data_IF_783886645344
#
_entry.id   IF_783886645344
#
_cell.length_a   1.000
_cell.length_b   1.000
_cell.length_c   1.000
_cell.angle_alpha   90.00
_cell.angle_beta   90.00
_cell.angle_gamma   90.00
#
_symmetry.space_group_name_H-M   'P 1'
#
loop_
_entity.id
_entity.type
_entity.pdbx_description
1 polymer ?
#
# COMPACT_ATOMS: atom_id res chain seq x y z
N UNK A 1 0.23 -7.90 -30.86
CA UNK A 1 1.02 -6.87 -30.27
C UNK A 1 2.03 -7.48 -29.96
N UNK A 2 3.44 -6.94 -29.70
CA UNK A 2 4.28 -6.94 -29.28
C UNK A 2 4.50 -7.04 -27.57
N UNK A 3 5.17 -8.11 -26.83
CA UNK A 3 4.88 -7.87 -25.33
C UNK A 3 5.65 -6.83 -25.04
N UNK A 4 5.43 -6.03 -23.97
CA UNK A 4 6.05 -4.81 -23.29
C UNK A 4 6.94 -5.05 -23.26
N UNK A 5 8.23 -3.47 -23.59
CA UNK A 5 9.46 -3.44 -22.91
C UNK A 5 9.50 -3.37 -21.44
N UNK A 6 8.18 -3.05 -20.52
CA UNK A 6 8.62 -2.89 -19.18
C UNK A 6 8.26 -4.11 -18.57
N UNK A 7 8.47 -4.37 -17.27
CA UNK A 7 8.52 -5.52 -16.43
C UNK A 7 7.51 -5.34 -15.49
N UNK A 8 6.00 -4.27 -15.85
CA UNK A 8 5.24 -3.80 -15.07
C UNK A 8 5.26 -3.08 -14.05
N UNK A 9 4.31 -2.37 -13.65
CA UNK A 9 4.25 -1.24 -12.71
C UNK A 9 4.87 -1.84 -11.52
N UNK A 10 5.70 -1.66 -10.80
CA UNK A 10 6.56 -1.89 -9.95
C UNK A 10 7.22 -0.77 -8.23
N UNK A 11 6.87 0.27 -9.32
CA UNK A 11 7.39 1.67 -8.18
C UNK A 11 6.03 2.80 -8.25
N UNK A 12 5.70 2.65 -7.00
CA UNK A 12 4.79 4.10 -6.81
C UNK A 12 5.52 4.87 -5.45
N UNK A 13 5.27 6.03 -5.45
CA UNK A 13 5.79 7.37 -4.53
C UNK A 13 4.81 7.90 -4.01
N UNK A 14 4.51 8.20 -2.65
CA UNK A 14 3.30 8.90 -2.17
C UNK A 14 4.49 10.13 -1.26
N UNK A 15 3.84 11.58 -1.47
CA UNK A 15 3.43 12.56 -0.46
C UNK A 15 3.17 12.22 0.60
N UNK A 16 4.26 12.37 1.39
CA UNK A 16 3.35 12.43 2.97
C UNK A 16 3.08 13.30 3.99
N UNK A 17 2.31 13.77 4.70
CA UNK A 17 2.29 14.78 5.69
C UNK A 17 2.89 14.80 7.25
N UNK A 18 3.56 13.57 7.47
CA UNK A 18 4.47 13.55 8.38
C UNK A 18 4.83 11.85 8.02
N UNK A 19 6.33 11.89 7.95
CA UNK A 19 7.41 10.87 7.12
C UNK A 19 7.20 9.94 8.36
N UNK A 20 7.79 10.09 9.83
CA UNK A 20 8.08 9.03 10.79
C UNK A 20 6.75 8.43 10.75
N UNK A 21 5.55 9.04 11.06
CA UNK A 21 4.27 8.37 11.06
C UNK A 21 3.98 7.74 9.96
N UNK A 22 4.15 7.90 9.16
CA UNK A 22 3.86 6.83 7.98
C UNK A 22 4.64 5.87 7.84
N UNK A 23 6.00 6.32 8.05
CA UNK A 23 6.68 4.82 7.92
C UNK A 23 6.96 3.91 8.92
N UNK A 24 6.21 4.47 10.13
CA UNK A 24 6.25 3.20 11.11
C UNK A 24 4.65 2.62 10.59
N UNK A 25 3.49 2.95 10.19
CA UNK A 25 2.70 2.37 9.26
C UNK A 25 2.77 1.75 8.38
N UNK A 26 3.63 1.33 7.58
CA UNK A 26 4.03 0.60 6.16
C UNK A 26 4.86 -0.46 7.13
N UNK A 27 6.05 -0.19 7.94
CA UNK A 27 6.96 -1.09 8.66
C UNK A 27 5.76 -2.11 9.16
N UNK A 28 5.35 -1.34 10.08
CA UNK A 28 4.15 -2.49 11.21
C UNK A 28 3.40 -3.17 11.05
N UNK A 29 2.29 -2.48 9.85
CA UNK A 29 1.25 -3.03 9.39
C UNK A 29 1.03 -3.95 7.94
N UNK A 30 2.00 -3.29 6.71
CA UNK A 30 2.35 -4.01 6.05
C UNK A 30 3.65 -5.05 6.11
N UNK A 31 4.42 -5.07 6.72
CA UNK A 31 5.52 -5.90 6.88
C UNK A 31 6.59 -5.42 5.93
N UNK A 32 6.40 -4.03 5.27
CA UNK A 32 7.24 -3.31 4.65
C UNK A 32 8.96 -3.04 4.89
N UNK A 33 10.13 -3.74 4.50
CA UNK A 33 11.19 -3.65 4.63
C UNK A 33 11.99 -1.87 3.75
N UNK A 34 12.85 -1.42 5.06
CA UNK A 34 13.17 -0.41 4.82
C UNK A 34 14.50 -0.56 3.35
N UNK A 35 14.48 -0.27 2.23
CA UNK A 35 15.78 -0.39 1.76
C UNK A 35 16.47 0.28 1.58
N UNK A 36 15.80 1.71 1.20
CA UNK A 36 17.10 2.94 1.00
C UNK A 36 16.70 4.06 1.82
N UNK A 37 17.32 4.97 2.43
CA UNK A 37 17.04 6.00 3.46
C UNK A 37 18.08 6.96 3.21
N UNK A 38 17.84 7.97 1.68
CA UNK A 38 19.19 8.92 1.91
C UNK A 38 18.91 10.02 2.61
N UNK A 39 18.37 10.32 3.75
CA UNK A 39 18.27 11.81 4.23
C UNK A 39 16.50 11.69 5.03
N UNK A 40 16.27 12.27 5.76
CA UNK A 40 15.03 12.56 6.86
C UNK A 40 13.88 12.60 6.03
N UNK A 41 13.51 12.84 5.11
CA UNK A 41 12.36 12.96 4.04
C UNK A 41 12.21 12.40 3.25
N UNK A 42 12.92 11.44 2.57
CA UNK A 42 13.04 10.25 1.80
C UNK A 42 13.48 9.09 2.35
N UNK A 43 12.17 8.21 2.16
CA UNK A 43 12.30 6.35 2.61
C UNK A 43 11.39 5.76 1.58
N UNK A 44 12.78 4.42 1.30
CA UNK A 44 12.35 3.61 0.31
C UNK A 44 12.09 2.08 0.75
N UNK A 45 10.85 1.19 0.68
CA UNK A 45 10.35 -0.01 1.13
C UNK A 45 10.77 -0.99 -0.04
N UNK A 46 10.54 -2.23 0.36
CA UNK A 46 10.25 -3.24 -0.71
C UNK A 46 9.94 -4.16 -0.02
N UNK A 47 8.47 -5.02 -0.26
CA UNK A 47 7.97 -6.06 -0.18
C UNK A 47 8.73 -7.63 -0.63
N UNK A 48 9.57 -7.28 -1.92
CA UNK A 48 10.65 -8.33 -2.24
C UNK A 48 10.90 -8.29 -3.80
N UNK A 49 9.59 -7.16 -4.44
CA UNK A 49 9.43 -7.74 -6.26
C UNK A 49 9.26 -5.86 -6.57
N UNK A 50 8.87 -5.18 -5.18
CA UNK A 50 8.71 -3.98 -5.76
C UNK A 50 9.18 -2.62 -4.74
N UNK A 51 9.28 -1.59 -5.17
CA UNK A 51 9.74 -0.31 -4.82
C UNK A 51 8.77 0.64 -4.43
N UNK A 52 8.78 1.19 -3.34
CA UNK A 52 7.37 2.41 -2.14
C UNK A 52 8.33 3.11 -2.02
N UNK A 53 7.99 4.22 -2.18
CA UNK A 53 8.16 5.54 -1.45
C UNK A 53 7.66 6.49 -0.51
N UNK A 54 8.09 6.92 0.63
CA UNK A 54 6.92 7.93 0.53
C UNK A 54 8.19 9.50 0.89
N UNK A 55 7.56 10.16 0.43
CA UNK A 55 8.56 11.45 0.59
C UNK A 55 7.72 12.26 1.54
N UNK A 56 8.35 13.28 2.79
CA UNK A 56 8.05 13.99 3.06
C UNK A 56 7.26 15.60 2.77
N UNK A 57 6.11 15.91 2.65
CA UNK A 57 5.81 16.92 1.95
C UNK A 57 6.61 18.54 3.00
N UNK A 58 7.40 19.41 1.76
CA UNK A 58 7.98 20.45 3.05
C UNK A 58 7.02 20.90 3.68
N UNK A 59 8.27 21.32 5.01
CA UNK A 59 7.71 22.74 5.87
C UNK A 59 6.85 23.94 5.00
N UNK A 60 7.25 23.84 4.36
CA UNK A 60 6.48 25.48 3.89
C UNK A 60 5.34 25.01 2.58
N UNK A 61 5.45 23.81 2.63
CA UNK A 61 4.20 23.20 1.90
C UNK A 61 2.66 23.14 2.78
N UNK A 62 3.33 22.63 4.21
CA UNK A 62 2.39 21.94 4.92
C UNK A 62 1.19 23.15 5.44
N UNK A 63 1.34 23.90 5.64
CA UNK A 63 0.45 24.84 6.10
C UNK A 63 -0.73 24.95 4.54
N UNK A 64 -0.47 24.64 3.93
CA UNK A 64 -1.33 25.40 2.40
C UNK A 64 -1.89 24.17 1.45
N UNK A 65 -1.17 22.88 2.19
CA UNK A 65 -1.19 21.84 1.48
C UNK A 65 -3.24 21.12 2.39
N UNK A 66 -3.94 20.91 1.53
CA UNK A 66 -5.79 20.87 1.25
C UNK A 66 -5.42 19.08 0.97
N UNK A 67 -5.69 18.43 1.84
CA UNK A 67 -5.99 16.90 0.85
C UNK A 67 -7.39 17.13 0.02
N UNK A 68 -7.50 16.96 -1.45
CA UNK A 68 -7.99 16.99 -2.43
C UNK A 68 -8.67 16.03 -2.19
N UNK A 69 -10.75 17.00 -2.40
CA UNK A 69 -11.44 15.59 -2.52
C UNK A 69 -11.42 15.31 -4.09
N UNK A 70 -11.20 13.63 -4.21
CA UNK A 70 -11.34 13.33 -5.47
C UNK A 70 -10.08 13.41 -6.17
N UNK A 71 -8.64 13.15 -5.05
CA UNK A 71 -7.47 13.30 -6.02
C UNK A 71 -7.59 12.27 -6.49
N UNK A 72 -6.74 12.65 -8.11
CA UNK A 72 -6.11 11.47 -8.88
C UNK A 72 -5.96 10.08 -8.88
N UNK A 73 -5.52 9.77 -7.99
CA UNK A 73 -4.66 8.42 -7.20
C UNK A 73 -5.58 7.36 -6.07
N UNK A 74 -6.53 7.12 -7.35
CA UNK A 74 -7.49 6.40 -5.79
C UNK A 74 -7.28 5.12 -4.95
N UNK A 75 -5.90 4.42 -5.80
CA UNK A 75 -5.73 3.58 -4.25
C UNK A 75 -4.25 2.79 -4.88
N UNK A 76 -3.83 2.24 -4.04
CA UNK A 76 -2.47 1.56 -4.17
C UNK A 76 -2.97 -0.27 -3.99
N UNK A 77 -1.99 -1.24 -4.37
CA UNK A 77 -2.82 -2.12 -4.23
C UNK A 77 -1.54 -3.62 -3.85
N UNK A 78 -1.89 -4.08 -2.52
CA UNK A 78 -1.40 -5.04 -2.07
C UNK A 78 -1.26 -6.77 -2.56
N UNK A 79 -0.54 -7.54 -3.43
CA UNK A 79 -1.20 -8.87 -3.80
C UNK A 79 -1.07 -9.92 -2.83
N UNK A 80 -2.43 -10.24 -2.44
CA UNK A 80 -1.99 -11.22 -1.54
C UNK A 80 -2.49 -12.74 -2.72
N UNK A 81 -2.18 -14.06 -1.68
CA UNK A 81 -1.92 -15.17 -2.53
C UNK A 81 -3.83 -15.96 -2.74
N UNK A 82 -5.28 -15.66 -1.90
CA UNK A 82 -5.47 -16.07 -1.86
C UNK A 82 -6.85 -15.53 -1.55
N UNK A 83 -8.06 -15.57 -1.30
CA UNK A 83 -9.09 -14.65 -0.10
C UNK A 83 -9.02 -14.94 1.20
N UNK A 84 -8.73 -16.26 1.20
CA UNK A 84 -8.20 -16.60 2.89
C UNK A 84 -7.06 -15.91 3.24
N UNK A 85 -6.40 -15.53 2.68
CA UNK A 85 -4.70 -15.07 3.03
C UNK A 85 -4.94 -13.43 2.91
N UNK A 86 -6.36 -12.41 2.48
CA UNK A 86 -7.10 -11.47 2.73
C UNK A 86 -8.06 -11.52 3.85
N UNK A 87 -8.87 -12.32 3.83
CA UNK A 87 -9.48 -12.78 5.56
C UNK A 87 -8.05 -12.51 6.42
N UNK A 88 -7.62 -13.49 6.72
CA UNK A 88 -6.53 -13.02 7.52
C UNK A 88 -5.91 -11.59 7.96
N UNK A 89 -5.40 -11.24 6.83
CA UNK A 89 -4.82 -10.10 6.71
C UNK A 89 -5.42 -9.10 7.37
N UNK A 90 -7.19 -9.12 6.94
CA UNK A 90 -8.14 -8.04 7.50
C UNK A 90 -8.16 -8.33 8.95
N UNK A 91 -8.09 -9.72 9.81
CA UNK A 91 -7.95 -9.99 11.37
C UNK A 91 -6.82 -9.32 11.77
N UNK A 92 -6.24 -9.62 11.13
CA UNK A 92 -4.80 -9.01 11.59
C UNK A 92 -4.58 -7.58 11.57
N UNK A 93 -4.93 -6.91 10.89
CA UNK A 93 -4.78 -5.00 10.33
C UNK A 93 -6.26 -4.35 11.10
N UNK A 94 -6.82 -4.57 11.26
CA UNK A 94 -8.22 -3.84 11.38
C UNK A 94 -7.92 -3.66 13.21
N UNK A 95 -7.86 -4.27 13.85
CA UNK A 95 -7.68 -4.31 15.39
C UNK A 95 -6.31 -2.82 15.58
N UNK A 96 -5.54 -2.72 14.86
CA UNK A 96 -3.87 -2.03 14.97
C UNK A 96 -4.39 -0.74 14.32
N UNK A 97 -5.11 -0.65 13.17
CA UNK A 97 -5.51 0.54 12.15
C UNK A 97 -5.61 1.60 13.31
N UNK A 98 -6.16 1.79 13.97
CA UNK A 98 -6.54 3.28 14.81
C UNK A 98 -5.49 3.65 15.42
N UNK A 99 -4.47 2.62 16.05
CA UNK A 99 -3.41 3.29 16.95
C UNK A 99 -2.03 3.57 15.62
N UNK A 100 -2.35 3.18 14.53
CA UNK A 100 -1.21 3.69 13.62
C UNK A 100 -1.41 4.63 13.03
N UNK A 101 -2.65 5.26 12.91
CA UNK A 101 -3.49 6.41 12.23
C UNK A 101 -4.06 6.27 11.31
N UNK A 102 -4.72 4.51 11.02
CA UNK A 102 -5.91 4.47 9.46
C UNK A 102 -6.96 3.69 10.56
N UNK A 103 -7.66 3.65 8.90
CA UNK A 103 -9.23 3.11 9.25
C UNK A 103 -9.45 1.63 8.30
N UNK A 104 -10.51 1.47 8.57
CA UNK A 104 -11.08 0.64 7.33
C UNK A 104 -11.77 1.24 6.56
N UNK A 105 -12.07 0.94 5.49
CA UNK A 105 -12.73 2.19 4.13
C UNK A 105 -13.55 1.39 3.72
N UNK A 106 -13.27 -0.16 3.47
CA UNK A 106 -13.89 -1.33 2.68
C UNK A 106 -13.70 -2.18 3.86
N UNK A 107 -14.96 -3.20 3.93
CA UNK A 107 -15.04 -4.71 4.29
C UNK A 107 -14.39 -5.68 3.54
N UNK A 108 -13.79 -6.82 3.47
CA UNK A 108 -14.07 -7.89 2.44
C UNK A 108 -14.95 -7.84 1.85
N UNK A 109 -14.92 -8.22 0.45
CA UNK A 109 -15.74 -8.47 -0.14
C UNK A 109 -14.99 -9.03 -1.90
N UNK A 110 -16.10 -9.55 -2.56
CA UNK A 110 -15.90 -10.47 -3.92
C UNK A 110 -16.31 -9.18 -4.51
N UNK A 111 -15.45 -9.23 -5.65
CA UNK A 111 -15.95 -8.66 -6.91
C UNK A 111 -16.49 -8.81 -8.15
N UNK A 112 -16.98 -8.33 -9.35
CA UNK A 112 -17.52 -9.11 -10.00
C UNK A 112 -16.48 -10.23 -10.76
N UNK A 113 -15.21 -9.65 -11.12
CA UNK A 113 -14.07 -9.77 -11.64
C UNK A 113 -13.25 -11.29 -11.33
N UNK A 114 -13.91 -11.81 -9.87
CA UNK A 114 -13.11 -12.92 -9.42
C UNK A 114 -12.36 -12.21 -8.16
N UNK A 115 -11.93 -11.28 -8.34
CA UNK A 115 -11.28 -10.89 -7.19
C UNK A 115 -11.81 -10.73 -5.84
N UNK A 116 -10.88 -10.47 -5.14
CA UNK A 116 -11.40 -10.47 -3.48
C UNK A 116 -10.49 -9.57 -2.51
N UNK A 117 -11.19 -8.60 -1.72
CA UNK A 117 -10.19 -7.26 -1.04
C UNK A 117 -10.91 -6.77 0.10
N UNK A 118 -9.96 -6.34 0.61
CA UNK A 118 -10.76 -5.20 1.32
C UNK A 118 -9.65 -3.57 1.05
N UNK A 119 -10.74 -2.49 2.17
CA UNK A 119 -9.88 -1.22 2.03
C UNK A 119 -9.56 -0.85 2.94
N UNK A 120 -8.53 -0.28 3.44
CA UNK A 120 -7.92 0.85 4.71
C UNK A 120 -6.89 1.70 3.87
N UNK A 121 -6.80 2.71 5.04
CA UNK A 121 -6.35 4.01 5.15
C UNK A 121 -5.12 3.80 5.31
N UNK A 122 -3.88 4.61 5.17
CA UNK A 122 -2.81 5.33 5.75
C UNK A 122 -2.99 6.63 6.36
N UNK A 123 -2.66 6.88 7.54
CA UNK A 123 -2.28 7.91 8.10
C UNK A 123 -2.51 9.40 8.17
N UNK A 124 -2.23 9.17 6.18
CA UNK A 124 -3.14 10.82 5.26
C UNK A 124 -4.37 10.64 4.75
N UNK A 125 -4.61 9.06 4.77
CA UNK A 125 -5.96 9.45 3.82
C UNK A 125 -5.84 8.29 2.73
N UNK A 126 -4.72 8.02 2.08
CA UNK A 126 -4.34 7.36 0.61
C UNK A 126 -5.04 6.42 1.36
N UNK A 127 -5.58 5.66 -0.17
CA UNK A 127 -6.25 4.07 0.24
C UNK A 127 -5.61 3.02 -0.23
N UNK A 128 -5.64 2.04 0.77
CA UNK A 128 -4.48 0.85 0.17
C UNK A 128 -5.46 -0.87 0.21
N UNK A 129 -5.61 -0.81 -0.84
CA UNK A 129 -6.22 -2.32 -1.29
C UNK A 129 -5.37 -3.60 -1.12
N UNK A 130 -5.94 -4.73 -0.33
CA UNK A 130 -5.22 -5.65 0.07
C UNK A 130 -6.21 -6.63 -0.60
N UNK A 131 -5.98 -7.49 -1.76
CA UNK A 131 -6.40 -7.45 -3.07
C UNK A 131 -5.68 -8.85 -3.50
N UNK A 132 -6.97 -10.22 -3.38
CA UNK A 132 -6.26 -11.27 -4.66
C UNK A 132 -7.09 -10.96 -6.31
N UNK A 133 -6.26 -10.87 -7.02
CA UNK A 133 -6.70 -11.15 -7.92
C UNK A 133 -6.02 -11.92 -8.94
N UNK A 134 -7.07 -12.98 -9.46
CA UNK A 134 -6.92 -14.30 -10.02
C UNK A 134 -5.89 -14.76 -10.60
N UNK A 135 -5.68 -13.45 -11.79
CA UNK A 135 -4.37 -13.59 -13.07
C UNK A 135 -3.18 -13.08 -12.22
N UNK A 136 -3.04 -12.41 -11.48
CA UNK A 136 -1.86 -11.89 -11.15
C UNK A 136 -1.69 -12.97 -9.19
N UNK A 137 -2.09 -13.47 -8.58
CA UNK A 137 -2.44 -13.99 -7.66
C UNK A 137 -2.12 -15.32 -7.43
N UNK A 138 -2.09 -15.93 -8.42
CA UNK A 138 -1.19 -17.28 -9.02
C UNK A 138 0.25 -17.44 -9.58
N UNK A 139 0.99 -16.59 -9.84
CA UNK A 139 1.89 -16.37 -10.30
C UNK A 139 3.46 -16.56 -8.88
N UNK A 140 4.51 -17.11 -9.47
CA UNK A 140 4.94 -17.87 -8.61
C UNK A 140 5.92 -16.90 -7.59
N UNK A 141 6.36 -15.91 -8.07
CA UNK A 141 6.65 -14.91 -7.65
C UNK A 141 5.59 -14.28 -6.18
N UNK A 142 4.94 -14.22 -6.38
CA UNK A 142 3.27 -13.97 -5.63
C UNK A 142 3.53 -15.24 -4.63
N UNK A 143 3.78 -15.83 -5.18
CA UNK A 143 3.74 -17.46 -3.55
C UNK A 143 5.28 -17.45 -3.02
N UNK A 144 5.19 -16.37 -1.61
CA UNK A 144 6.37 -16.16 -1.11
C UNK A 144 7.36 -17.77 -1.31
N UNK A 145 8.68 -17.42 -1.17
CA UNK A 145 9.51 -18.88 -1.67
C UNK A 145 9.18 -19.53 0.14
N UNK A 146 9.03 -20.73 -0.11
CA UNK A 146 8.82 -21.43 0.44
C UNK A 146 10.38 -21.91 1.55
#
# INVERSE_FOLDING_TARGET
MSAPLHRGLRHVALRVTNLARSRTFYEQLLGMRVVWEPDPDNVYFSSGSDNFALHQIPASELTAFQPLQGQLLDHVGVILESPEAVDRMYQEVEPRLSELGGRIVKPPKQHRDGSYSFYFSDPDGNAIQALYEPTISKLEWVKGKT
#
